data_IF_637866382330
#
_entry.id   IF_637866382330
#
_cell.length_a   1.000
_cell.length_b   1.000
_cell.length_c   1.000
_cell.angle_alpha   90.00
_cell.angle_beta   90.00
_cell.angle_gamma   90.00
#
_symmetry.space_group_name_H-M   'P 1'
#
loop_
_entity.id
_entity.type
_entity.pdbx_description
1 polymer ?
#
# COMPACT_ATOMS: atom_id res chain seq x y z
N UNK A 1 -12.86 13.08 4.97
CA UNK A 1 -11.57 12.94 4.13
C UNK A 1 -11.97 11.52 3.90
N UNK A 2 -11.82 10.81 2.26
CA UNK A 2 -12.26 9.69 2.54
C UNK A 2 -11.29 8.38 2.77
N UNK A 3 -11.77 7.58 3.21
CA UNK A 3 -11.13 6.76 3.62
C UNK A 3 -11.34 5.06 2.49
N UNK A 4 -10.04 4.37 2.55
CA UNK A 4 -10.21 2.90 2.46
C UNK A 4 -10.04 2.30 3.29
N UNK A 5 -10.46 0.75 3.80
CA UNK A 5 -10.46 -0.32 4.54
C UNK A 5 -9.77 -1.39 3.53
N UNK A 6 -8.43 -2.15 4.81
CA UNK A 6 -7.98 -3.22 4.45
C UNK A 6 -8.01 -4.20 5.57
N UNK A 7 -7.81 -5.36 5.66
CA UNK A 7 -7.61 -5.93 6.92
C UNK A 7 -5.90 -5.90 7.17
N UNK A 8 -5.74 -6.20 8.49
CA UNK A 8 -4.27 -5.90 9.47
C UNK A 8 -3.61 -7.43 9.26
N UNK A 9 -2.42 -7.44 8.72
CA UNK A 9 -1.40 -8.46 9.02
C UNK A 9 -0.77 -8.31 9.73
N UNK A 10 -0.36 -9.98 9.90
CA UNK A 10 0.94 -10.21 11.04
C UNK A 10 2.28 -10.74 9.95
N UNK A 11 2.64 -9.93 9.70
CA UNK A 11 4.14 -10.12 9.08
C UNK A 11 5.19 -9.05 8.85
N UNK A 12 5.56 -8.96 8.10
CA UNK A 12 7.33 -8.42 8.16
C UNK A 12 7.22 -6.98 7.07
N UNK A 13 6.97 -5.67 7.65
CA UNK A 13 6.87 -4.78 6.65
C UNK A 13 8.29 -4.42 6.15
N UNK A 14 8.57 -4.46 4.92
CA UNK A 14 9.37 -4.31 4.65
C UNK A 14 9.08 -3.34 2.56
N UNK A 15 10.05 -2.30 2.39
CA UNK A 15 10.09 -1.73 1.20
C UNK A 15 10.48 -2.89 0.61
N UNK A 16 10.20 -2.86 -0.85
CA UNK A 16 10.88 -3.64 -2.32
C UNK A 16 11.08 -2.74 -2.96
N UNK A 17 12.29 -2.61 -3.11
CA UNK A 17 13.40 -1.70 -4.47
C UNK A 17 13.54 -2.37 -5.32
N UNK A 18 13.46 -2.05 -6.60
CA UNK A 18 14.07 -2.65 -7.96
C UNK A 18 14.71 -1.54 -8.43
N UNK A 19 15.93 -2.17 -8.73
CA UNK A 19 17.19 -1.08 -9.12
C UNK A 19 17.06 -1.02 -10.78
N UNK A 20 17.96 -0.25 -11.39
CA UNK A 20 18.43 -0.72 -12.67
C UNK A 20 19.72 -0.94 -12.79
N UNK A 21 20.15 -2.72 -13.17
CA UNK A 21 19.01 -3.15 -14.52
C UNK A 21 18.32 -4.26 -13.93
N UNK A 22 17.31 -3.91 -13.10
CA UNK A 22 16.11 -4.76 -12.19
C UNK A 22 16.57 -5.56 -11.25
N UNK A 23 18.04 -5.68 -10.08
CA UNK A 23 17.99 -5.99 -9.29
C UNK A 23 17.17 -5.27 -8.37
N UNK A 24 16.53 -7.05 -7.21
CA UNK A 24 15.47 -6.12 -6.31
C UNK A 24 16.55 -6.71 -4.75
N UNK A 25 15.95 -5.53 -3.83
CA UNK A 25 16.20 -5.02 -2.65
C UNK A 25 14.82 -4.96 -1.57
N UNK A 26 14.77 -5.99 -0.72
CA UNK A 26 13.83 -6.17 0.63
C UNK A 26 14.67 -4.50 1.48
N UNK A 27 14.08 -3.40 1.51
CA UNK A 27 14.63 -2.63 2.61
C UNK A 27 13.38 -2.77 4.08
N UNK A 28 13.87 -3.26 5.46
CA UNK A 28 13.59 -3.83 6.45
C UNK A 28 13.10 -2.31 7.15
N UNK A 29 12.64 -2.29 8.43
CA UNK A 29 12.52 -0.84 9.32
C UNK A 29 13.28 -0.76 10.24
N UNK A 30 14.64 -1.40 10.01
CA UNK A 30 16.26 -1.00 10.74
C UNK A 30 17.40 -0.69 9.36
N UNK A 31 16.34 -0.22 8.21
CA UNK A 31 17.09 0.23 6.99
C UNK A 31 18.11 -0.73 6.96
N UNK A 32 18.47 -2.16 6.88
CA UNK A 32 19.29 -3.04 6.43
C UNK A 32 18.76 -3.30 4.68
N UNK A 33 19.22 -3.64 4.29
CA UNK A 33 18.99 -3.74 2.73
C UNK A 33 19.21 -5.57 2.59
N UNK A 34 18.42 -6.85 2.13
CA UNK A 34 18.63 -7.94 1.46
C UNK A 34 18.00 -7.39 0.29
N UNK A 35 19.29 -8.60 -0.29
CA UNK A 35 19.39 -8.82 -2.36
C UNK A 35 18.63 -10.21 -1.84
N UNK A 36 17.44 -9.91 -3.27
CA UNK A 36 16.47 -11.23 -3.23
C UNK A 36 17.01 -11.38 -5.13
N UNK A 37 17.26 -12.40 -5.28
CA UNK A 37 17.21 -13.40 -6.60
C UNK A 37 16.22 -14.49 -7.18
N UNK A 38 16.05 -14.41 -8.37
CA UNK A 38 14.58 -15.38 -9.21
C UNK A 38 13.42 -14.50 -8.52
N UNK A 39 13.55 -12.96 -8.45
CA UNK A 39 12.35 -12.36 -8.65
C UNK A 39 12.07 -11.73 -10.19
N UNK A 40 10.94 -11.56 -11.02
CA UNK A 40 10.96 -11.67 -12.05
C UNK A 40 9.61 -10.51 -12.47
N UNK A 41 10.32 -8.83 -12.70
CA UNK A 41 9.15 -7.92 -12.59
C UNK A 41 9.67 -7.19 -14.19
N UNK A 42 8.32 -7.89 -15.05
CA UNK A 42 8.43 -7.55 -16.43
C UNK A 42 7.80 -5.64 -16.76
N UNK A 43 8.20 -5.30 -17.57
CA UNK A 43 7.87 -3.96 -18.45
C UNK A 43 6.25 -4.37 -18.87
N UNK A 44 5.57 -3.78 -19.16
CA UNK A 44 3.80 -3.54 -19.24
C UNK A 44 4.19 -3.02 -20.74
N UNK A 45 3.48 -4.30 -21.31
CA UNK A 45 3.79 -4.47 -22.63
C UNK A 45 4.79 -5.08 -23.68
N UNK A 46 5.66 -4.98 -22.91
CA UNK A 46 7.23 -5.58 -23.39
C UNK A 46 7.83 -6.23 -22.38
N UNK A 47 7.45 -7.46 -22.16
CA UNK A 47 7.99 -9.02 -21.72
C UNK A 47 9.32 -8.97 -21.48
N UNK A 48 10.41 -8.62 -22.41
CA UNK A 48 11.70 -8.64 -22.63
C UNK A 48 12.32 -7.61 -22.01
N UNK A 49 11.91 -6.48 -21.37
CA UNK A 49 12.36 -5.81 -20.77
C UNK A 49 11.81 -5.91 -18.89
N UNK A 50 12.48 -5.80 -18.48
CA UNK A 50 12.29 -5.16 -17.06
C UNK A 50 11.76 -3.60 -16.26
N UNK A 51 11.01 -3.55 -15.51
CA UNK A 51 10.90 -2.20 -14.29
C UNK A 51 12.44 -1.73 -13.67
N UNK A 52 12.35 -1.11 -13.64
CA UNK A 52 13.99 -0.31 -12.87
C UNK A 52 13.38 0.93 -11.52
N UNK A 53 13.76 1.40 -11.50
CA UNK A 53 13.39 2.16 -10.15
C UNK A 53 12.37 2.45 -10.21
N UNK A 54 12.28 1.25 -8.92
CA UNK A 54 10.76 1.45 -8.60
C UNK A 54 10.69 0.58 -6.96
N UNK A 55 9.94 1.54 -5.96
CA UNK A 55 9.80 1.33 -4.60
C UNK A 55 8.32 1.17 -4.24
N UNK A 56 8.05 0.03 -4.45
CA UNK A 56 7.05 -0.36 -3.45
C UNK A 56 7.40 -0.64 -1.70
N UNK A 57 5.82 -0.72 -1.43
CA UNK A 57 5.73 -0.62 0.37
C UNK A 57 5.14 -1.74 0.73
N UNK A 58 5.05 -2.64 1.38
CA UNK A 58 4.41 -3.85 1.06
C UNK A 58 4.88 -4.65 2.79
N UNK A 59 4.53 -6.15 2.77
CA UNK A 59 4.15 -6.64 3.85
C UNK A 59 4.56 -8.54 3.53
N UNK A 60 6.06 -8.75 3.84
CA UNK A 60 6.00 -10.23 3.95
C UNK A 60 5.21 -11.26 5.26
N UNK A 61 4.46 -12.02 4.40
CA UNK A 61 3.57 -12.71 4.96
C UNK A 61 3.66 -13.86 4.91
N UNK A 62 3.35 -14.95 5.81
CA UNK A 62 3.49 -16.46 5.54
C UNK A 62 2.04 -16.87 5.39
N UNK A 63 1.95 -17.51 4.33
CA UNK A 63 0.36 -18.15 4.11
C UNK A 63 0.91 -19.36 4.24
N UNK A 64 -0.55 -19.81 4.99
CA UNK A 64 -0.99 -21.49 5.07
C UNK A 64 -2.03 -22.53 4.51
N UNK A 65 -1.01 -22.89 3.07
CA UNK A 65 -1.83 -23.81 2.44
C UNK A 65 -1.47 -24.98 2.31
N UNK A 66 -2.99 -25.68 2.81
CA UNK A 66 -2.86 -27.26 3.03
C UNK A 66 -1.58 -28.03 3.68
N UNK A 67 -1.43 -26.95 4.76
CA UNK A 67 -0.34 -27.11 5.64
C UNK A 67 1.30 -27.06 5.68
N UNK A 68 0.84 -26.37 4.68
CA UNK A 68 2.64 -25.76 4.37
C UNK A 68 2.51 -24.33 4.33
N UNK A 69 3.62 -23.77 4.75
CA UNK A 69 3.64 -22.56 4.87
C UNK A 69 4.60 -21.93 4.25
N UNK A 70 3.85 -20.93 3.28
CA UNK A 70 4.30 -20.15 2.16
C UNK A 70 4.89 -18.75 2.21
N UNK A 71 5.76 -18.12 1.72
CA UNK A 71 5.82 -16.68 1.85
C UNK A 71 5.16 -15.76 0.70
N UNK A 72 4.89 -14.74 1.01
CA UNK A 72 4.06 -13.75 0.29
C UNK A 72 4.08 -12.81 0.59
N UNK A 73 4.52 -11.59 -0.47
CA UNK A 73 4.50 -10.44 -0.27
C UNK A 73 3.98 -9.52 -1.24
N UNK A 74 2.97 -8.81 0.06
CA UNK A 74 1.44 -7.77 -0.10
C UNK A 74 2.10 -6.81 -0.36
N UNK A 75 2.05 -6.08 -1.75
CA UNK A 75 1.85 -4.64 -1.68
C UNK A 75 0.86 -3.77 -1.28
N UNK A 76 0.90 -3.13 -0.81
CA UNK A 76 0.23 -2.00 0.25
C UNK A 76 0.22 -0.51 -0.86
N UNK A 77 0.96 0.13 -0.87
CA UNK A 77 1.92 0.82 -1.69
C UNK A 77 2.61 1.02 -2.51
N UNK A 78 2.83 2.17 -3.30
CA UNK A 78 4.04 2.50 -4.30
C UNK A 78 4.12 3.55 -4.37
N UNK A 79 6.11 4.26 -3.99
CA UNK A 79 6.39 5.45 -3.75
C UNK A 79 6.50 5.94 -5.11
N UNK A 80 7.20 5.21 -5.49
CA UNK A 80 8.19 5.62 -6.91
C UNK A 80 8.25 4.41 -8.11
N UNK A 81 7.83 4.67 -8.84
CA UNK A 81 7.20 3.95 -10.19
C UNK A 81 8.01 4.68 -11.56
N UNK A 82 9.83 3.68 -12.01
CA UNK A 82 10.02 4.13 -13.12
C UNK A 82 10.71 5.08 -13.82
N UNK A 83 11.22 5.86 -12.25
CA UNK A 83 12.05 6.82 -12.09
C UNK A 83 11.12 7.88 -11.82
N UNK A 84 9.72 7.90 -11.64
CA UNK A 84 8.94 9.03 -11.45
C UNK A 84 8.23 8.78 -9.69
N UNK A 85 8.23 9.78 -9.19
CA UNK A 85 7.41 10.12 -7.94
C UNK A 85 6.10 10.02 -7.70
N UNK A 86 5.41 8.36 -7.62
CA UNK A 86 3.98 8.20 -7.50
C UNK A 86 3.34 8.60 -6.21
N UNK A 87 4.15 8.96 -5.16
CA UNK A 87 3.81 9.09 -3.96
C UNK A 87 3.13 10.52 -3.40
N UNK A 88 2.75 11.55 -4.43
CA UNK A 88 1.98 12.51 -3.88
C UNK A 88 0.60 12.69 -5.14
N UNK A 89 0.36 11.49 -5.67
CA UNK A 89 -0.75 10.74 -6.26
C UNK A 89 -1.99 10.53 -5.34
N UNK A 90 -2.86 10.36 -5.48
CA UNK A 90 -3.96 9.87 -4.73
C UNK A 90 -3.35 8.23 -4.75
N UNK A 91 -4.44 7.84 -3.73
CA UNK A 91 -4.10 6.43 -3.28
C UNK A 91 -4.52 5.54 -4.30
N UNK A 92 -6.10 6.00 -5.32
CA UNK A 92 -6.30 5.54 -6.30
C UNK A 92 -5.73 5.15 -7.43
N UNK A 93 -4.79 6.32 -7.92
CA UNK A 93 -3.86 6.09 -8.38
C UNK A 93 -2.74 4.90 -8.24
N UNK A 94 -2.14 5.02 -7.20
CA UNK A 94 -1.18 4.58 -6.69
C UNK A 94 -1.65 3.10 -6.58
N UNK A 95 -2.21 3.02 -6.18
CA UNK A 95 -3.65 1.40 -6.31
C UNK A 95 -3.64 0.75 -7.77
N UNK A 96 -4.06 1.73 -8.63
CA UNK A 96 -4.27 0.86 -10.01
C UNK A 96 -2.88 0.96 -10.74
N UNK A 97 -1.58 2.13 -10.11
CA UNK A 97 -0.60 1.32 -11.03
C UNK A 97 0.25 0.30 -10.50
N UNK A 98 -0.15 -0.15 -8.46
CA UNK A 98 0.00 -1.71 -9.01
C UNK A 98 -0.78 -2.53 -9.28
N UNK A 99 -1.72 -2.51 -9.66
CA UNK A 99 -2.75 -3.84 -10.18
C UNK A 99 -2.34 -3.78 -11.73
N UNK A 100 -2.23 -2.76 -12.62
CA UNK A 100 -2.27 -2.64 -13.95
C UNK A 100 -0.38 -3.02 -14.12
N UNK A 101 0.77 -2.11 -13.86
CA UNK A 101 2.05 -2.04 -13.79
C UNK A 101 3.23 -3.01 -13.84
N UNK A 102 2.34 -3.79 -11.82
CA UNK A 102 2.87 -4.63 -11.55
C UNK A 102 2.70 -6.07 -11.51
N UNK A 103 1.09 -6.30 -10.99
CA UNK A 103 0.23 -7.67 -10.99
C UNK A 103 -0.25 -8.10 -12.27
N UNK A 104 -0.57 -7.35 -13.59
CA UNK A 104 -1.12 -7.85 -14.34
C UNK A 104 -0.05 -7.95 -15.30
N UNK A 105 1.02 -7.02 -15.14
CA UNK A 105 2.46 -7.22 -16.56
C UNK A 105 2.60 -8.77 -15.94
N UNK A 106 3.30 -8.52 -14.40
CA UNK A 106 3.78 -10.45 -14.09
C UNK A 106 2.38 -11.23 -14.30
N UNK A 107 0.88 -10.95 -14.21
CA UNK A 107 0.56 -12.28 -14.72
C UNK A 107 0.50 -12.78 -16.32
N UNK A 108 0.40 -11.56 -17.06
CA UNK A 108 0.50 -11.82 -18.42
C UNK A 108 1.61 -12.46 -19.02
N UNK A 109 2.68 -11.57 -18.36
CA UNK A 109 4.03 -12.25 -18.87
C UNK A 109 4.45 -14.06 -18.29
N UNK A 110 3.77 -14.27 -17.04
CA UNK A 110 4.47 -15.76 -16.27
C UNK A 110 2.57 -16.54 -17.45
N UNK A 111 1.76 -15.76 -17.73
CA UNK A 111 0.90 -16.41 -18.44
C UNK A 111 1.79 -16.79 -19.85
N UNK A 112 2.11 -16.30 -20.72
CA UNK A 112 3.07 -16.13 -21.96
C UNK A 112 4.34 -17.17 -21.63
N UNK A 113 4.94 -17.37 -20.73
CA UNK A 113 5.84 -18.73 -20.19
C UNK A 113 7.28 -17.75 -19.98
N UNK A 114 7.44 -16.45 -19.65
CA UNK A 114 8.24 -15.55 -19.54
C UNK A 114 8.99 -16.14 -18.43
N UNK A 115 8.72 -16.41 -16.75
CA UNK A 115 9.25 -17.25 -15.80
C UNK A 115 7.88 -17.64 -15.25
N UNK A 116 8.04 -18.60 -14.40
CA UNK A 116 6.81 -19.77 -13.59
C UNK A 116 7.01 -19.06 -12.22
N UNK A 117 6.15 -18.44 -11.87
CA UNK A 117 5.57 -18.11 -10.25
C UNK A 117 6.20 -19.15 -9.33
N UNK A 118 6.09 -20.36 -9.36
CA UNK A 118 6.16 -21.27 -8.45
C UNK A 118 7.69 -21.73 -8.41
N UNK A 119 8.58 -20.76 -8.88
CA UNK A 119 10.64 -21.22 -8.92
C UNK A 119 10.62 -19.97 -8.58
N UNK A 120 9.76 -18.65 -7.70
CA UNK A 120 10.10 -17.45 -7.46
C UNK A 120 10.08 -17.68 -5.74
N UNK A 121 11.02 -17.13 -5.27
CA UNK A 121 11.47 -17.09 -3.83
C UNK A 121 10.12 -16.90 -2.95
N UNK A 122 9.37 -16.13 -3.09
CA UNK A 122 8.11 -15.74 -2.85
C UNK A 122 7.35 -15.42 -4.16
N UNK A 123 5.88 -15.49 -3.45
CA UNK A 123 4.78 -15.05 -4.42
C UNK A 123 3.81 -13.51 -3.70
N UNK A 124 4.18 -13.23 -5.08
CA UNK A 124 3.85 -10.90 -5.49
C UNK A 124 2.24 -11.36 -5.32
N UNK A 125 1.65 -10.35 -4.65
CA UNK A 125 0.04 -10.14 -4.77
C UNK A 125 0.01 -8.53 -4.31
N UNK A 126 -1.41 -7.74 -5.09
CA UNK A 126 -1.26 -6.53 -4.48
C UNK A 126 -2.50 -6.89 -2.97
N UNK A 127 -2.55 -6.26 -2.03
CA UNK A 127 -3.59 -5.94 -1.08
C UNK A 127 -4.48 -5.12 -1.39
N UNK A 128 -6.02 -6.27 -0.82
CA UNK A 128 -7.01 -5.72 -1.14
C UNK A 128 -7.55 -4.48 -0.63
N UNK A 129 -8.12 -3.22 -0.93
CA UNK A 129 -8.03 -2.38 -0.09
C UNK A 129 -9.61 -1.88 -0.89
N UNK A 130 -10.78 -1.98 0.86
CA UNK A 130 -12.14 -1.80 0.50
C UNK A 130 -12.93 -0.24 0.82
N UNK A 131 -14.43 -0.39 0.11
CA UNK A 131 -14.57 0.87 0.89
C UNK A 131 -14.59 0.53 2.43
N UNK A 132 -15.04 1.54 2.74
CA UNK A 132 -14.86 1.49 4.59
C UNK A 132 -16.07 0.79 5.50
N UNK A 133 -17.20 0.59 4.62
CA UNK A 133 -18.51 0.46 4.77
C UNK A 133 -18.74 -1.52 4.63
N UNK A 134 -17.36 -1.86 4.13
CA UNK A 134 -17.03 -3.32 4.87
C UNK A 134 -16.24 -3.50 5.60
N UNK A 135 -15.86 -2.87 6.29
CA UNK A 135 -15.46 -3.10 7.80
C UNK A 135 -15.71 -4.31 8.39
N UNK A 136 -16.65 -4.36 8.63
CA UNK A 136 -17.47 -5.53 9.60
C UNK A 136 -17.59 -6.46 9.35
N UNK A 137 -17.43 -6.69 7.63
CA UNK A 137 -17.15 -8.29 6.41
C UNK A 137 -15.61 -8.23 6.46
N UNK A 138 -15.02 -7.40 6.73
CA UNK A 138 -13.12 -8.05 6.92
C UNK A 138 -12.93 -8.39 8.75
N UNK A 139 -13.62 -7.83 9.73
CA UNK A 139 -13.97 -8.25 10.69
C UNK A 139 -14.67 -9.49 11.02
N UNK A 140 -15.60 -10.28 10.31
CA UNK A 140 -16.26 -11.13 10.27
C UNK A 140 -15.29 -12.40 10.14
N UNK A 141 -15.97 -13.75 10.87
CA UNK A 141 -14.55 -14.94 11.18
C UNK A 141 -14.94 -15.26 9.73
N UNK A 142 -15.95 -15.18 8.83
CA UNK A 142 -16.18 -16.18 7.53
C UNK A 142 -14.69 -15.28 6.68
N UNK A 143 -14.67 -13.93 6.95
CA UNK A 143 -13.39 -13.42 5.66
C UNK A 143 -11.82 -14.08 6.55
N UNK A 144 -12.01 -13.99 7.72
CA UNK A 144 -10.46 -14.83 8.72
C UNK A 144 -9.83 -16.29 8.00
N UNK A 145 -11.00 -16.81 7.78
CA UNK A 145 -11.22 -17.88 7.31
C UNK A 145 -10.74 -18.18 5.86
N UNK A 146 -11.01 -17.02 5.00
CA UNK A 146 -10.62 -16.71 3.32
C UNK A 146 -9.42 -16.50 3.57
N UNK A 147 -8.43 -16.10 4.29
CA UNK A 147 -7.11 -15.28 4.27
C UNK A 147 -6.29 -16.37 4.94
N UNK A 148 -5.55 -16.87 3.88
CA UNK A 148 -4.52 -17.70 4.21
C UNK A 148 -3.54 -17.62 5.46
N UNK A 149 -3.22 -16.56 5.66
CA UNK A 149 -2.62 -15.78 6.72
C UNK A 149 -3.20 -15.59 7.90
N UNK A 150 -2.37 -14.94 8.85
CA UNK A 150 -3.25 -14.33 10.00
C UNK A 150 -3.90 -12.92 10.09
N UNK A 151 -4.89 -12.68 10.22
CA UNK A 151 -5.63 -11.31 10.32
C UNK A 151 -5.98 -11.37 11.89
N UNK A 152 -5.22 -9.89 12.49
CA UNK A 152 -5.15 -9.23 13.54
C UNK A 152 -5.95 -8.25 13.58
N UNK A 153 -7.02 -7.19 13.28
CA UNK A 153 -7.63 -6.53 12.65
C UNK A 153 -7.99 -5.72 11.49
N UNK A 154 -7.61 -4.72 11.32
CA UNK A 154 -7.70 -3.69 9.65
C UNK A 154 -6.98 -2.31 9.65
N UNK A 155 -7.12 -2.49 9.03
CA UNK A 155 -5.60 -0.56 8.91
C UNK A 155 -7.37 0.51 7.43
N UNK A 156 -7.40 1.41 7.63
CA UNK A 156 -7.60 2.18 7.60
C UNK A 156 -6.80 3.27 6.86
N UNK A 157 -7.33 3.72 5.66
CA UNK A 157 -5.60 3.89 4.68
C UNK A 157 -6.75 5.35 4.07
N UNK A 158 -5.86 6.88 4.12
CA UNK A 158 -6.67 8.12 3.61
C UNK A 158 -6.26 7.78 2.21
N UNK A 159 -7.32 8.22 1.27
CA UNK A 159 -7.31 7.84 -0.65
C UNK A 159 -6.76 8.98 -1.12
N UNK A 160 -6.77 10.91 0.14
CA UNK A 160 -6.67 11.83 -1.28
C UNK A 160 -4.96 12.41 -0.33
N UNK A 161 -4.33 11.29 0.53
CA UNK A 161 -3.33 11.91 1.02
C UNK A 161 -1.94 11.51 0.26
N UNK A 162 -0.89 12.69 0.30
CA UNK A 162 -0.03 11.88 -0.09
C UNK A 162 1.17 10.59 0.99
N UNK A 163 1.46 9.49 0.10
CA UNK A 163 2.52 9.12 0.50
C UNK A 163 3.32 9.47 1.68
N UNK A 164 3.67 9.93 2.67
CA UNK A 164 4.36 10.44 3.84
C UNK A 164 5.21 9.43 4.15
N UNK A 165 6.58 9.35 4.72
CA UNK A 165 7.72 8.81 5.52
C UNK A 165 7.35 9.09 6.90
N UNK A 166 7.44 8.20 7.66
CA UNK A 166 7.68 8.25 8.95
C UNK A 166 5.64 8.08 9.67
N UNK A 167 5.85 8.50 11.14
CA UNK A 167 4.55 8.35 11.22
C UNK A 167 3.39 9.29 10.71
N UNK A 168 2.30 8.49 9.81
CA UNK A 168 1.12 9.19 9.14
C UNK A 168 0.27 9.59 9.90
N UNK A 169 -0.01 10.94 10.41
CA UNK A 169 -1.75 10.74 11.57
C UNK A 169 -2.83 10.78 10.77
N UNK A 170 -2.86 10.34 9.37
CA UNK A 170 -3.87 9.50 8.65
C UNK A 170 -3.74 8.24 8.52
N UNK A 171 -3.23 7.46 9.18
CA UNK A 171 -2.94 6.02 8.84
C UNK A 171 -3.76 5.65 10.09
N UNK A 172 -4.85 5.03 9.99
CA UNK A 172 -5.72 4.23 11.27
C UNK A 172 -5.37 2.99 11.33
N UNK A 173 -5.24 2.37 12.53
CA UNK A 173 -5.59 0.70 12.57
C UNK A 173 -6.35 0.11 13.72
N UNK A 174 -6.88 -0.49 13.73
CA UNK A 174 -7.58 -1.08 15.25
C UNK A 174 -7.31 -2.85 14.93
N UNK A 175 -7.01 -3.16 16.00
CA UNK A 175 -6.75 -4.65 16.45
C UNK A 175 -7.29 -5.29 17.50
N UNK A 176 -7.78 -6.50 17.24
CA UNK A 176 -8.66 -7.63 17.61
C UNK A 176 -8.35 -7.17 19.29
N UNK A 177 -9.35 -6.79 20.46
CA UNK A 177 -9.00 -6.99 21.54
C UNK A 177 -8.23 -8.30 21.94
N UNK A 178 -7.27 -8.63 22.63
CA UNK A 178 -6.24 -9.75 22.90
C UNK A 178 -7.05 -10.06 24.25
N UNK A 179 -7.75 -11.00 24.04
CA UNK A 179 -8.15 -12.38 24.80
C UNK A 179 -7.77 -12.29 26.18
N UNK A 180 -8.03 -11.03 26.91
CA UNK A 180 -8.27 -11.10 28.25
C UNK A 180 -9.28 -11.94 28.96
N UNK A 181 -10.13 -12.79 29.17
CA UNK A 181 -11.39 -12.75 29.73
C UNK A 181 -11.79 -11.37 30.34
N UNK A 182 -12.94 -11.12 29.89
CA UNK A 182 -13.47 -9.53 30.33
C UNK A 182 -13.51 -8.49 29.43
N UNK A 183 -13.78 -7.90 28.21
CA UNK A 183 -14.46 -6.97 28.21
C UNK A 183 -14.50 -6.45 26.37
N UNK A 184 -15.38 -7.76 25.85
CA UNK A 184 -15.35 -7.45 24.59
C UNK A 184 -16.65 -6.42 24.52
N UNK A 185 -16.52 -5.15 24.50
CA UNK A 185 -16.90 -4.03 23.95
C UNK A 185 -16.82 -2.80 24.15
N UNK A 186 -15.56 -2.81 23.28
CA UNK A 186 -15.22 -1.26 23.01
C UNK A 186 -15.66 -1.34 21.21
N UNK A 187 -16.71 -0.99 20.96
CA UNK A 187 -17.69 -1.44 20.07
C UNK A 187 -17.30 -0.69 18.51
N UNK A 188 -17.40 -1.59 17.55
CA UNK A 188 -17.43 -1.21 16.47
C UNK A 188 -17.69 0.24 16.13
N UNK A 189 -18.89 0.95 16.29
CA UNK A 189 -19.40 2.35 16.63
C UNK A 189 -18.12 3.28 16.97
N UNK A 190 -17.41 3.14 17.98
CA UNK A 190 -16.52 3.93 18.33
C UNK A 190 -15.25 4.53 17.69
N UNK A 191 -14.93 2.91 16.45
CA UNK A 191 -13.87 2.99 16.11
C UNK A 191 -14.73 4.08 14.48
N UNK A 192 -15.66 3.38 13.76
CA UNK A 192 -16.05 4.03 12.74
C UNK A 192 -16.48 5.39 12.82
N UNK A 193 -16.79 6.22 14.29
CA UNK A 193 -16.77 7.39 15.07
C UNK A 193 -15.36 7.78 14.91
N UNK A 194 -14.43 7.13 15.71
CA UNK A 194 -13.31 7.97 15.34
C UNK A 194 -12.63 8.58 13.89
N UNK A 195 -12.64 7.19 12.91
CA UNK A 195 -12.57 7.08 11.49
C UNK A 195 -13.44 8.05 10.69
N UNK A 196 -14.81 8.56 11.21
CA UNK A 196 -15.53 10.26 10.98
C UNK A 196 -14.97 11.06 11.29
N UNK A 197 -14.17 11.42 12.61
CA UNK A 197 -13.58 12.59 13.11
C UNK A 197 -12.31 13.04 12.57
N UNK A 198 -11.75 11.75 12.36
CA UNK A 198 -10.42 12.15 11.41
C UNK A 198 -10.85 12.33 9.87
N UNK A 199 -11.63 12.29 9.02
CA UNK A 199 -12.05 12.56 7.99
C UNK A 199 -12.76 13.65 8.36
N UNK A 200 -13.82 14.25 9.24
CA UNK A 200 -13.78 15.62 8.95
C UNK A 200 -12.38 16.75 9.41
N UNK A 201 -11.93 16.42 10.16
CA UNK A 201 -10.00 17.32 9.93
C UNK A 201 -9.77 17.30 9.30
N UNK A 202 -9.29 16.50 7.73
CA UNK A 202 -8.98 16.51 6.24
C UNK A 202 -9.67 17.58 5.67
N UNK A 203 -11.13 18.07 5.78
CA UNK A 203 -11.90 18.83 4.50
C UNK A 203 -11.42 19.99 4.73
N UNK A 204 -10.59 21.07 5.64
CA UNK A 204 -10.23 21.91 6.10
C UNK A 204 -9.28 22.34 4.78
N UNK A 205 -9.88 22.90 3.72
CA UNK A 205 -8.92 23.39 2.71
C UNK A 205 -8.24 24.40 2.65
N UNK A 206 -7.07 24.84 2.57
CA UNK A 206 -6.19 26.19 2.68
C UNK A 206 -7.45 27.05 2.45
N UNK A 207 -7.55 28.28 2.70
CA UNK A 207 -8.47 29.43 2.42
C UNK A 207 -6.87 29.67 0.96
N UNK A 208 -7.35 30.31 -0.02
CA UNK A 208 -6.37 31.00 -1.25
C UNK A 208 -5.52 31.98 -0.57
N UNK A 209 -4.89 32.33 -0.87
CA UNK A 209 -3.87 33.33 -0.38
C UNK A 209 -4.59 34.90 -1.22
N UNK A 210 -4.47 35.62 -0.39
CA UNK A 210 -5.38 37.27 -1.02
C UNK A 210 -4.36 38.02 -1.82
N UNK A 211 -4.48 37.93 -2.90
CA UNK A 211 -4.02 38.41 -4.22
C UNK A 211 -4.04 40.12 -3.34
N UNK A 212 -3.10 40.55 -2.81
CA UNK A 212 -3.11 41.96 -2.47
C UNK A 212 -1.32 42.43 -2.58
N UNK A 213 -0.95 42.93 -3.64
CA UNK A 213 -0.24 44.31 -3.69
C UNK A 213 0.30 44.35 -5.48
N UNK A 214 -0.27 45.35 -6.50
CA UNK A 214 0.52 45.41 -7.46
C UNK A 214 1.12 46.88 -6.66
N UNK A 215 2.56 47.06 -7.27
CA UNK A 215 2.61 48.59 -7.29
C UNK A 215 2.91 48.73 -8.92
N UNK A 216 2.42 50.02 -9.10
CA UNK A 216 2.35 50.59 -10.55
C UNK A 216 3.58 51.20 -10.61
N UNK A 217 4.08 51.24 -12.17
CA UNK A 217 4.72 51.88 -13.01
C UNK A 217 5.61 52.87 -12.49
N UNK A 218 7.36 52.86 -12.70
CA UNK A 218 7.84 53.96 -13.28
C UNK A 218 8.28 53.73 -14.87
N UNK A 219 8.64 54.53 -15.34
CA UNK A 219 8.84 54.46 -16.60
C UNK A 219 10.80 54.61 -17.22
N UNK A 220 11.23 54.12 -18.13
CA UNK A 220 12.28 54.86 -18.71
C UNK A 220 12.43 55.06 -20.38
N UNK A 221 12.21 56.19 -20.56
CA UNK A 221 12.84 56.57 -21.64
C UNK A 221 14.11 56.35 -21.93
N UNK A 222 14.61 56.46 -23.34
CA UNK A 222 16.01 56.09 -23.90
C UNK A 222 16.56 54.81 -24.09
#
# INVERSE_FOLDING_TARGET
ATYKVTWKSEGLRCLLLITNPGVVYLLDERNEAYRVSGLTFPYSGNTSKQIFTTLLDGELVFDQDAGKSRPRYLIHDILHFRCSAVRKMDFNVRELCIQKEIIEARRQSAQAGVFSPVDEPFSIRKKDFFPVNMTGELLAPTFRSQVPHRVDGVVFKPVYRSYASGCEDGMLDWTFPRSNVGDASMSEKSLLEAVRLAAARGSARPSPASEDERPSKRSRNI
#
